data_IF_497228510125
#
_entry.id   IF_497228510125
#
_cell.length_a   1.000
_cell.length_b   1.000
_cell.length_c   1.000
_cell.angle_alpha   90.00
_cell.angle_beta   90.00
_cell.angle_gamma   90.00
#
_symmetry.space_group_name_H-M   'P 1'
#
loop_
_entity.id
_entity.type
_entity.pdbx_description
1 polymer ?
#
# COMPACT_ATOMS: atom_id res chain seq x y z
N UNK A 1 -6.09 1.96 -3.48
CA UNK A 1 -5.03 2.43 -3.23
C UNK A 1 -3.81 1.74 -2.03
N UNK A 2 -4.81 1.73 -0.97
CA UNK A 2 -4.16 1.53 0.56
C UNK A 2 -3.75 0.10 0.89
N UNK A 3 -4.69 -1.06 0.23
CA UNK A 3 -4.68 -2.01 0.28
C UNK A 3 -3.58 -2.40 -0.59
N UNK A 4 -3.25 -2.08 -1.70
CA UNK A 4 -2.28 -2.08 -2.44
C UNK A 4 -0.60 -2.07 -1.52
N UNK A 5 -0.31 -1.32 -0.87
CA UNK A 5 0.83 -1.19 -0.54
C UNK A 5 0.69 -1.87 1.23
N UNK A 6 -0.52 -1.93 1.14
CA UNK A 6 -1.27 -2.88 2.43
C UNK A 6 -0.14 -4.74 2.37
N UNK A 7 0.20 -4.97 0.89
CA UNK A 7 0.77 -6.37 0.98
C UNK A 7 2.33 -5.87 1.08
N UNK A 8 2.47 -4.75 0.89
CA UNK A 8 4.40 -4.34 1.17
C UNK A 8 4.76 -4.54 3.02
N UNK A 9 5.71 -4.93 2.74
CA UNK A 9 5.83 -5.66 4.10
C UNK A 9 5.65 -5.07 5.01
N UNK A 10 5.49 -3.85 5.61
CA UNK A 10 5.47 -3.26 7.04
C UNK A 10 3.87 -2.93 7.59
N UNK A 11 2.95 -3.03 6.41
CA UNK A 11 1.39 -3.16 6.83
C UNK A 11 0.73 -4.74 7.29
N UNK A 12 1.39 -5.69 6.32
CA UNK A 12 0.75 -6.76 7.06
C UNK A 12 1.91 -8.07 7.56
N UNK A 13 3.21 -7.31 7.52
CA UNK A 13 3.96 -8.07 8.05
C UNK A 13 4.23 -7.83 9.57
N UNK A 14 3.72 -6.38 10.25
CA UNK A 14 3.90 -5.92 11.66
C UNK A 14 2.39 -6.25 12.10
N UNK A 15 1.57 -6.17 11.39
CA UNK A 15 -0.03 -6.34 11.82
C UNK A 15 -1.11 -7.58 11.21
N UNK A 16 -0.35 -8.38 10.62
CA UNK A 16 -0.68 -9.99 10.36
C UNK A 16 -1.28 -10.92 11.79
N UNK A 17 -2.66 -10.82 11.62
CA UNK A 17 -3.37 -11.49 12.92
C UNK A 17 -3.14 -12.73 12.46
N UNK A 18 -1.94 -13.29 13.26
CA UNK A 18 -1.60 -15.02 13.61
C UNK A 18 -1.92 -14.90 15.20
N UNK A 19 -1.87 -16.01 15.90
CA UNK A 19 -1.50 -16.46 16.72
C UNK A 19 -0.18 -15.94 17.11
N UNK A 20 -0.02 -14.81 18.20
CA UNK A 20 1.39 -14.38 18.26
C UNK A 20 1.71 -13.16 18.99
N UNK A 21 2.89 -12.51 19.24
CA UNK A 21 2.94 -11.47 20.03
C UNK A 21 3.20 -10.58 18.67
N UNK A 22 2.80 -9.12 18.68
CA UNK A 22 3.15 -7.87 18.34
C UNK A 22 3.11 -7.39 19.02
N UNK A 23 4.37 -5.95 19.11
CA UNK A 23 5.02 -5.12 19.57
C UNK A 23 5.18 -3.78 18.69
N UNK A 24 4.46 -2.56 18.62
CA UNK A 24 4.46 -1.64 17.88
C UNK A 24 5.10 -0.43 19.13
N UNK A 25 6.38 0.98 18.07
CA UNK A 25 6.08 2.08 19.01
C UNK A 25 6.48 3.03 17.74
N UNK A 26 5.79 4.19 18.12
CA UNK A 26 6.05 5.11 17.48
C UNK A 26 5.97 6.65 17.72
N UNK A 27 6.68 7.77 17.30
CA UNK A 27 6.81 9.34 17.80
C UNK A 27 6.28 9.65 16.25
N UNK A 28 5.78 10.88 16.67
CA UNK A 28 5.05 12.10 15.92
C UNK A 28 5.92 13.25 16.27
N UNK A 29 6.85 13.76 15.44
CA UNK A 29 7.38 15.39 15.96
C UNK A 29 6.84 16.32 15.34
N UNK A 30 6.18 17.50 15.71
CA UNK A 30 5.77 18.80 15.39
C UNK A 30 5.97 19.36 14.15
N UNK A 31 7.01 18.82 14.18
CA UNK A 31 7.93 19.05 12.45
C UNK A 31 7.32 18.49 11.22
N UNK A 32 6.57 17.54 11.38
CA UNK A 32 5.88 16.72 10.36
C UNK A 32 6.49 15.46 10.01
N UNK A 33 7.38 15.43 10.93
CA UNK A 33 8.49 13.78 10.67
C UNK A 33 7.74 13.35 11.79
N UNK A 34 7.67 11.61 11.08
CA UNK A 34 7.06 10.39 12.03
C UNK A 34 8.65 9.26 11.86
N UNK A 35 8.45 8.69 13.32
CA UNK A 35 9.25 7.58 12.98
C UNK A 35 8.59 6.53 13.65
N UNK A 36 8.33 5.16 12.92
CA UNK A 36 7.72 4.04 13.79
C UNK A 36 8.59 2.84 13.59
N UNK A 37 8.23 2.11 14.55
CA UNK A 37 8.94 0.66 14.63
C UNK A 37 8.29 -0.45 15.51
N UNK A 38 8.69 -1.74 15.09
CA UNK A 38 7.64 -3.06 15.18
C UNK A 38 7.85 -4.29 15.62
N UNK A 39 8.07 -5.17 15.72
CA UNK A 39 8.23 -6.68 15.82
C UNK A 39 7.09 -7.47 16.03
N UNK A 40 7.14 -8.29 15.26
CA UNK A 40 6.15 -9.37 15.43
C UNK A 40 6.49 -10.65 15.50
N UNK A 41 6.49 -11.45 16.34
CA UNK A 41 6.27 -12.98 16.10
C UNK A 41 5.28 -13.88 16.16
N UNK A 42 5.11 -14.12 14.58
CA UNK A 42 3.83 -15.12 14.53
C UNK A 42 3.70 -16.66 15.73
N UNK A 43 4.56 -17.26 15.84
CA UNK A 43 4.38 -18.34 16.44
C UNK A 43 4.97 -17.79 18.28
N UNK A 44 4.81 -16.61 18.32
CA UNK A 44 4.54 -16.26 20.31
C UNK A 44 6.19 -16.27 20.92
N UNK A 45 6.94 -16.87 20.40
CA UNK A 45 8.19 -16.54 20.73
C UNK A 45 9.55 -16.02 20.46
N UNK A 46 9.43 -14.97 20.64
CA UNK A 46 10.33 -13.27 20.45
C UNK A 46 11.73 -13.75 20.30
N UNK A 47 12.38 -13.74 19.42
CA UNK A 47 13.84 -13.86 19.33
C UNK A 47 14.53 -15.18 19.59
N UNK A 48 13.86 -15.69 19.39
CA UNK A 48 14.44 -17.45 19.66
C UNK A 48 14.70 -18.05 17.90
N UNK A 49 15.76 -18.82 17.84
CA UNK A 49 16.20 -19.95 15.98
C UNK A 49 15.11 -20.35 15.39
N UNK A 50 14.01 -20.64 16.74
CA UNK A 50 12.86 -21.67 15.96
C UNK A 50 11.74 -20.58 15.63
N UNK A 51 11.46 -19.45 15.62
CA UNK A 51 10.33 -18.02 15.54
C UNK A 51 10.81 -17.36 14.04
N UNK A 52 10.07 -17.29 13.12
CA UNK A 52 10.05 -16.14 11.96
C UNK A 52 9.81 -15.13 12.68
N UNK A 53 10.58 -14.08 12.68
CA UNK A 53 10.33 -13.11 13.70
C UNK A 53 10.36 -12.10 12.49
N UNK A 54 9.73 -10.75 12.44
CA UNK A 54 9.12 -9.50 11.85
C UNK A 54 9.90 -8.93 12.42
N UNK A 55 10.32 -7.43 11.88
CA UNK A 55 10.99 -6.32 12.35
C UNK A 55 10.54 -5.36 11.09
N UNK A 56 10.13 -4.42 11.65
CA UNK A 56 9.62 -2.97 10.85
C UNK A 56 10.13 -1.76 11.08
N UNK A 57 10.49 -0.59 10.16
CA UNK A 57 10.74 0.33 10.69
C UNK A 57 10.02 1.41 9.39
N UNK A 58 9.72 2.88 9.91
CA UNK A 58 9.00 3.58 9.05
C UNK A 58 9.63 5.15 9.46
N UNK A 59 9.79 5.54 8.61
CA UNK A 59 10.46 7.21 8.72
C UNK A 59 9.42 8.23 7.86
N UNK A 60 8.54 8.75 8.05
CA UNK A 60 7.64 9.63 7.59
C UNK A 60 7.89 11.46 7.50
N UNK A 61 7.35 11.71 6.10
CA UNK A 61 7.21 13.14 6.59
C UNK A 61 5.73 13.49 5.98
N UNK A 62 5.15 14.43 6.91
CA UNK A 62 4.11 15.26 6.26
C UNK A 62 4.08 16.68 6.42
N UNK A 63 3.73 17.64 5.14
CA UNK A 63 3.51 18.64 5.01
C UNK A 63 2.19 18.89 4.56
N UNK A 64 1.82 20.06 4.50
CA UNK A 64 0.08 20.65 4.41
C UNK A 64 -0.22 20.14 2.90
N UNK A 65 0.37 19.90 1.97
CA UNK A 65 0.19 19.94 0.41
C UNK A 65 1.28 18.30 -0.20
N UNK A 66 2.35 17.85 0.84
CA UNK A 66 2.65 16.51 -0.01
C UNK A 66 2.93 15.74 1.83
N UNK A 67 2.76 14.39 1.17
CA UNK A 67 4.05 13.26 2.28
C UNK A 67 4.49 12.46 1.76
N UNK A 68 5.46 12.14 2.06
CA UNK A 68 6.71 10.87 1.67
C UNK A 68 6.67 9.75 2.88
N UNK A 69 6.78 8.72 2.74
CA UNK A 69 6.93 7.75 3.84
C UNK A 69 8.10 7.01 3.27
N UNK A 70 9.31 6.47 3.89
CA UNK A 70 9.98 4.76 3.63
C UNK A 70 9.87 3.99 4.84
N UNK A 71 9.65 2.97 4.26
CA UNK A 71 9.16 1.51 5.08
C UNK A 71 10.22 0.84 4.61
N UNK A 72 10.86 0.02 6.10
CA UNK A 72 11.74 -1.19 5.92
C UNK A 72 11.02 -2.52 6.45
N UNK A 73 11.04 -3.69 6.06
CA UNK A 73 10.66 -4.70 7.25
C UNK A 73 11.74 -6.23 6.26
N UNK A 74 12.20 -6.95 7.20
CA UNK A 74 12.83 -8.03 7.27
C UNK A 74 12.06 -9.01 8.42
N UNK A 75 11.52 -10.31 7.35
CA UNK A 75 11.55 -11.36 8.32
C UNK A 75 12.25 -12.27 8.11
N UNK A 76 12.65 -12.57 9.26
CA UNK A 76 13.53 -13.71 9.84
C UNK A 76 13.21 -14.95 9.59
N UNK A 77 12.94 -15.85 8.51
CA UNK A 77 12.06 -16.78 8.24
C UNK A 77 12.61 -18.33 8.85
N UNK A 78 11.76 -18.76 9.65
CA UNK A 78 11.83 -20.32 10.73
C UNK A 78 13.38 -21.16 9.90
N UNK A 79 13.32 -21.16 8.62
CA UNK A 79 14.08 -22.31 8.05
C UNK A 79 15.50 -21.11 7.63
N UNK A 80 15.96 -19.93 8.11
CA UNK A 80 16.80 -19.09 7.61
C UNK A 80 16.83 -18.15 6.53
N UNK A 81 15.64 -18.47 5.95
CA UNK A 81 15.55 -17.68 4.90
C UNK A 81 15.31 -16.42 4.80
N UNK A 82 15.76 -15.20 4.96
CA UNK A 82 15.41 -13.83 5.30
C UNK A 82 14.74 -13.55 3.76
N UNK A 83 13.91 -12.75 4.13
CA UNK A 83 13.10 -11.80 3.28
C UNK A 83 13.04 -10.28 3.81
N UNK A 84 13.70 -9.55 2.93
CA UNK A 84 13.58 -8.11 3.13
C UNK A 84 12.59 -7.10 2.09
N UNK A 85 12.13 -6.18 2.56
CA UNK A 85 11.30 -5.61 2.29
C UNK A 85 11.48 -3.97 2.19
N UNK A 86 11.26 -3.05 1.12
CA UNK A 86 11.49 -1.78 1.03
C UNK A 86 10.56 -1.07 0.48
N UNK A 87 10.03 0.14 0.93
CA UNK A 87 8.62 0.59 0.49
C UNK A 87 8.94 1.76 0.43
N UNK A 88 8.34 2.64 -0.63
CA UNK A 88 8.73 3.77 -0.85
C UNK A 88 7.02 4.67 -1.28
N UNK A 89 6.25 5.67 -0.30
CA UNK A 89 4.91 6.26 -0.80
C UNK A 89 5.04 8.05 -0.74
N UNK A 90 4.79 7.93 -1.84
CA UNK A 90 4.40 9.73 -2.36
C UNK A 90 3.37 10.04 -2.67
N UNK A 91 2.59 11.41 -1.49
CA UNK A 91 1.66 11.79 -2.14
C UNK A 91 1.99 13.49 -2.44
N UNK A 92 0.93 14.19 -3.17
CA UNK A 92 0.86 15.47 -3.29
C UNK A 92 -0.39 15.84 -3.75
N UNK A 93 -0.77 16.69 -2.48
CA UNK A 93 -2.51 17.39 -2.86
C UNK A 93 -2.36 18.62 -2.93
N UNK A 94 -2.43 19.42 -4.64
CA UNK A 94 -2.55 20.90 -4.47
C UNK A 94 -2.90 21.40 -4.23
N UNK A 95 -2.97 22.63 -3.37
CA UNK A 95 -4.18 23.70 -2.97
C UNK A 95 -5.51 23.78 -3.81
N UNK A 96 -4.89 23.87 -5.06
CA UNK A 96 -5.99 24.11 -6.24
C UNK A 96 -6.76 23.11 -6.84
N UNK A 97 -7.97 22.81 -6.17
CA UNK A 97 -9.13 21.74 -6.68
C UNK A 97 -8.86 21.51 -7.86
N UNK A 98 -8.81 22.74 -9.13
CA UNK A 98 -9.01 22.29 -10.17
C UNK A 98 -7.87 20.78 -10.56
N UNK A 99 -6.71 20.41 -10.10
CA UNK A 99 -5.83 20.03 -10.43
C UNK A 99 -5.43 18.42 -9.21
N UNK A 100 -5.63 17.18 -10.31
CA UNK A 100 -5.47 15.87 -8.79
C UNK A 100 -4.59 16.52 -7.73
N UNK A 101 -5.03 15.53 -6.95
CA UNK A 101 -4.27 14.70 -6.23
C UNK A 101 -3.09 13.63 -6.47
N UNK A 102 -1.72 13.56 -6.20
CA UNK A 102 -1.15 12.71 -6.58
C UNK A 102 -0.81 11.51 -5.74
N UNK A 103 -0.65 10.44 -5.70
CA UNK A 103 -0.21 9.18 -4.95
C UNK A 103 0.65 8.49 -5.76
N UNK A 104 1.84 8.15 -5.24
CA UNK A 104 2.72 6.96 -5.76
C UNK A 104 3.14 6.17 -4.93
N UNK A 105 3.87 5.17 -4.88
CA UNK A 105 4.24 3.86 -4.47
C UNK A 105 5.51 3.33 -5.34
N UNK A 106 6.41 2.41 -4.65
CA UNK A 106 7.37 1.58 -5.39
C UNK A 106 7.57 0.92 -3.96
N UNK A 107 7.50 -0.85 -4.24
CA UNK A 107 8.25 -1.45 -3.51
C UNK A 107 8.96 -2.75 -3.63
N UNK A 108 10.01 -3.23 -2.84
CA UNK A 108 10.69 -3.94 -3.29
C UNK A 108 10.69 -5.07 -2.23
N UNK A 109 10.54 -6.95 -2.37
CA UNK A 109 10.98 -7.92 -1.79
C UNK A 109 12.07 -8.22 -2.16
N UNK A 110 12.65 -8.99 -1.29
CA UNK A 110 14.16 -9.73 -1.81
C UNK A 110 14.26 -10.92 -0.60
N UNK A 111 14.40 -12.20 -1.58
CA UNK A 111 13.85 -13.57 -0.78
C UNK A 111 14.68 -14.26 -1.17
N UNK A 112 16.23 -13.99 -1.78
CA UNK A 112 17.02 -14.67 -3.03
C UNK A 112 16.47 -14.40 -4.02
N UNK A 113 15.40 -13.85 -4.57
CA UNK A 113 15.09 -13.03 -6.06
C UNK A 113 14.28 -11.56 -5.91
N UNK A 114 15.14 -10.52 -6.53
CA UNK A 114 14.59 -9.65 -6.59
C UNK A 114 13.29 -9.18 -7.13
N UNK A 115 12.17 -8.50 -6.21
CA UNK A 115 10.96 -8.74 -7.03
C UNK A 115 10.40 -7.35 -6.62
N UNK A 116 9.82 -6.45 -7.28
CA UNK A 116 9.14 -5.04 -7.43
C UNK A 116 7.95 -5.03 -7.62
N UNK A 117 7.08 -3.85 -7.55
CA UNK A 117 5.80 -3.34 -7.52
C UNK A 117 5.59 -1.65 -7.62
N UNK A 118 5.02 -1.37 -8.45
CA UNK A 118 4.75 0.13 -7.66
C UNK A 118 3.21 0.49 -8.90
N UNK A 119 2.64 1.62 -8.26
CA UNK A 119 1.43 2.38 -8.36
C UNK A 119 1.39 4.01 -8.31
N UNK A 120 0.58 4.51 -9.64
CA UNK A 120 0.19 5.81 -9.09
C UNK A 120 -0.99 6.32 -9.29
N UNK A 121 -1.76 6.86 -8.72
CA UNK A 121 -3.15 7.29 -8.34
C UNK A 121 -2.87 8.66 -9.08
N UNK A 122 -4.16 9.20 -9.37
CA UNK A 122 -4.62 10.31 -9.41
C UNK A 122 -5.91 10.67 -9.10
N UNK A 123 -6.25 11.84 -8.11
CA UNK A 123 -7.75 11.95 -7.43
C UNK A 123 -8.19 13.35 -7.89
N UNK A 124 -9.71 13.93 -8.33
CA UNK A 124 -9.67 15.12 -8.69
C UNK A 124 -11.04 15.02 -7.90
N UNK A 125 -10.90 16.11 -6.99
CA UNK A 125 -12.12 15.92 -5.54
C UNK A 125 -13.24 17.43 -5.45
N UNK A 126 -13.17 17.51 -6.64
CA UNK A 126 -14.07 18.21 -7.27
C UNK A 126 -14.67 18.45 -8.51
N UNK A 127 -15.43 16.97 -8.83
CA UNK A 127 -15.72 16.57 -10.30
C UNK A 127 -17.35 16.97 -9.85
N UNK A 128 -18.13 17.75 -10.32
CA UNK A 128 -19.88 17.63 -9.88
C UNK A 128 -19.86 17.56 -8.34
N UNK A 129 -20.92 16.79 -8.03
CA UNK A 129 -20.99 16.27 -6.43
C UNK A 129 -20.01 15.98 -5.53
N UNK A 130 -19.02 14.70 -6.42
CA UNK A 130 -18.44 14.04 -6.36
C UNK A 130 -16.77 14.03 -6.61
N UNK A 131 -16.09 12.77 -6.48
CA UNK A 131 -14.72 12.30 -7.08
C UNK A 131 -14.49 12.10 -7.91
N UNK A 132 -13.46 11.94 -8.61
CA UNK A 132 -13.27 10.93 -9.74
C UNK A 132 -11.55 10.75 -9.34
N UNK A 133 -11.46 9.37 -9.31
CA UNK A 133 -10.38 8.45 -9.02
C UNK A 133 -9.86 7.57 -10.32
N UNK A 134 -8.55 7.73 -10.92
CA UNK A 134 -8.02 6.90 -11.97
C UNK A 134 -6.60 6.11 -11.22
N UNK A 135 -5.95 5.02 -11.70
CA UNK A 135 -5.17 4.81 -10.86
C UNK A 135 -4.52 3.46 -11.97
N UNK A 136 -3.11 3.53 -12.03
CA UNK A 136 -2.53 2.36 -12.38
C UNK A 136 -1.25 1.76 -12.00
N UNK A 137 -1.00 0.73 -11.88
CA UNK A 137 0.15 -0.08 -10.77
C UNK A 137 0.34 -1.59 -11.39
N UNK A 138 1.47 -1.96 -10.35
CA UNK A 138 1.30 -3.31 -10.91
C UNK A 138 0.10 -4.32 -10.41
N UNK A 139 0.00 -5.88 -10.77
CA UNK A 139 -0.67 -6.64 -10.56
C UNK A 139 -0.35 -7.31 -9.19
N UNK A 140 0.74 -7.43 -8.90
CA UNK A 140 1.80 -8.08 -7.89
C UNK A 140 3.11 -7.30 -7.78
N UNK A 141 3.84 -8.08 -6.91
CA UNK A 141 5.29 -7.86 -7.46
C UNK A 141 5.52 -8.64 -8.40
N UNK A 142 6.74 -8.67 -9.12
CA UNK A 142 7.38 -8.86 -10.50
C UNK A 142 9.16 -9.08 -10.26
N UNK A 143 9.85 -10.18 -10.52
CA UNK A 143 10.66 -10.43 -11.18
C UNK A 143 11.56 -9.78 -12.11
N UNK A 144 12.86 -10.20 -12.45
CA UNK A 144 13.59 -9.15 -13.83
C UNK A 144 12.61 -10.26 -14.93
N UNK A 145 12.99 -11.84 -14.67
CA UNK A 145 12.29 -12.55 -16.14
C UNK A 145 11.00 -12.97 -15.65
N UNK A 146 10.09 -12.64 -14.76
CA UNK A 146 8.47 -12.34 -15.19
C UNK A 146 7.94 -11.62 -16.10
N UNK A 147 7.17 -11.72 -16.65
CA UNK A 147 6.56 -10.64 -17.26
C UNK A 147 5.63 -9.68 -16.55
N UNK A 148 5.73 -8.67 -16.20
CA UNK A 148 4.67 -7.68 -15.60
C UNK A 148 3.78 -7.17 -16.15
N UNK A 149 2.53 -7.40 -15.45
CA UNK A 149 1.25 -7.06 -15.76
C UNK A 149 0.62 -5.79 -14.60
N UNK A 150 -0.22 -4.97 -15.57
CA UNK A 150 -0.64 -3.98 -14.62
C UNK A 150 -2.25 -3.95 -15.07
N UNK A 151 -3.02 -3.48 -13.57
CA UNK A 151 -4.16 -3.06 -13.34
C UNK A 151 -4.48 -1.62 -13.46
N UNK A 152 -5.42 -1.34 -14.04
CA UNK A 152 -5.70 0.13 -14.43
C UNK A 152 -7.46 0.19 -14.04
N UNK A 153 -7.62 1.30 -13.08
CA UNK A 153 -9.04 1.57 -12.19
C UNK A 153 -9.47 3.08 -12.31
N UNK A 154 -10.47 2.85 -12.43
CA UNK A 154 -11.37 4.15 -13.03
C UNK A 154 -12.78 4.38 -11.73
N UNK A 155 -12.97 5.40 -11.35
CA UNK A 155 -13.86 5.62 -10.22
C UNK A 155 -14.58 6.66 -10.37
N UNK A 156 -15.71 6.43 -9.90
CA UNK A 156 -16.47 8.13 -9.58
C UNK A 156 -17.28 8.11 -7.74
N UNK A 157 -16.60 8.53 -7.21
CA UNK A 157 -17.61 8.66 -5.28
C UNK A 157 -18.73 9.67 -5.46
N UNK A 158 -19.68 9.37 -5.67
CA UNK A 158 -20.73 9.73 -5.72
C UNK A 158 -21.66 10.08 -3.79
N UNK A 159 -21.53 11.14 -3.33
CA UNK A 159 -22.35 11.35 -2.05
C UNK A 159 -23.54 11.52 -2.54
N UNK A 160 -24.46 10.08 -2.13
CA UNK A 160 -26.10 10.77 -1.84
C UNK A 160 -26.56 10.99 -0.95
N UNK A 161 -26.18 11.32 0.22
CA UNK A 161 -26.48 12.31 1.28
C UNK A 161 -24.94 12.35 2.46
N UNK A 162 -25.60 13.00 3.44
CA UNK A 162 -24.50 12.56 4.57
C UNK A 162 -23.98 11.12 5.06
N UNK A 163 -24.78 10.38 4.65
CA UNK A 163 -24.45 9.08 5.49
C UNK A 163 -24.34 7.87 4.26
N UNK A 164 -24.26 8.64 3.05
CA UNK A 164 -24.24 6.93 2.09
C UNK A 164 -23.43 7.72 0.95
N UNK A 165 -22.61 7.00 0.48
CA UNK A 165 -21.66 7.34 -0.82
C UNK A 165 -21.81 5.81 -1.77
N UNK A 166 -21.92 6.25 -2.91
CA UNK A 166 -22.08 5.38 -3.84
C UNK A 166 -20.48 5.68 -4.71
N UNK A 167 -19.54 3.78 -5.07
CA UNK A 167 -18.69 4.27 -5.95
C UNK A 167 -18.73 3.44 -7.01
N UNK A 168 -19.62 4.05 -8.23
CA UNK A 168 -18.76 3.28 -9.48
C UNK A 168 -17.56 2.92 -9.55
N UNK A 169 -17.60 1.79 -10.39
CA UNK A 169 -15.83 1.97 -11.06
C UNK A 169 -15.49 0.88 -11.98
N UNK A 170 -14.41 0.85 -12.82
CA UNK A 170 -14.08 0.06 -13.50
C UNK A 170 -12.35 -0.50 -13.24
N UNK A 171 -12.30 -1.73 -14.09
CA UNK A 171 -10.81 -2.20 -13.55
C UNK A 171 -10.81 -2.58 -14.94
N UNK A 172 -9.55 -3.02 -15.69
CA UNK A 172 -8.68 -3.83 -16.69
C UNK A 172 -7.35 -4.28 -15.64
N UNK A 173 -7.57 -5.47 -15.72
CA UNK A 173 -6.03 -6.25 -15.34
C UNK A 173 -5.46 -6.94 -16.74
N UNK A 174 -4.42 -6.41 -16.91
CA UNK A 174 -3.94 -7.64 -17.47
C UNK A 174 -3.43 -8.78 -16.99
N UNK A 175 -3.15 -9.40 -18.23
CA UNK A 175 -3.28 -11.40 -17.98
C UNK A 175 -1.62 -11.91 -18.50
N UNK A 176 -1.01 -12.14 -18.16
CA UNK A 176 -0.07 -12.31 -18.90
C UNK A 176 -0.07 -14.10 -19.47
N UNK A 177 0.42 -13.83 -21.27
CA UNK A 177 -0.36 -14.65 -22.08
C UNK A 177 -1.83 -15.10 -22.28
N UNK A 178 -3.03 -14.16 -21.70
CA UNK A 178 -4.44 -14.49 -21.84
C UNK A 178 -5.08 -13.06 -22.19
N UNK A 179 -6.28 -12.92 -22.19
CA UNK A 179 -7.05 -11.73 -23.16
C UNK A 179 -7.00 -11.05 -21.06
N UNK A 180 -7.10 -9.61 -21.47
CA UNK A 180 -7.38 -9.04 -20.36
C UNK A 180 -8.33 -8.96 -19.52
N UNK A 181 -8.33 -9.03 -18.23
CA UNK A 181 -9.98 -8.90 -17.35
C UNK A 181 -10.21 -7.76 -17.33
N UNK A 182 -11.56 -7.51 -17.66
CA UNK A 182 -12.42 -5.83 -17.46
C UNK A 182 -13.53 -6.21 -16.65
N UNK A 183 -13.41 -5.91 -15.54
CA UNK A 183 -14.57 -5.45 -14.33
C UNK A 183 -15.34 -4.24 -14.23
N UNK A 184 -16.60 -4.38 -13.45
CA UNK A 184 -17.25 -3.37 -12.87
C UNK A 184 -17.24 -3.56 -11.56
N UNK A 185 -17.35 -2.63 -10.52
CA UNK A 185 -17.39 -2.92 -9.22
C UNK A 185 -18.85 -1.44 -8.82
N UNK A 186 -19.16 -1.65 -8.03
CA UNK A 186 -20.11 -0.80 -7.33
C UNK A 186 -19.59 -1.18 -5.54
N UNK A 187 -18.90 0.13 -4.95
CA UNK A 187 -18.99 0.34 -3.32
C UNK A 187 -20.28 1.01 -2.70
N UNK A 188 -20.60 0.68 -2.10
CA UNK A 188 -21.52 1.48 -1.23
C UNK A 188 -21.24 1.61 0.01
N UNK A 189 -20.89 2.68 0.70
CA UNK A 189 -20.28 3.08 2.01
C UNK A 189 -21.34 3.55 3.05
N UNK A 190 -21.38 3.44 4.33
CA UNK A 190 -22.41 4.09 4.96
C UNK A 190 -21.48 4.88 6.54
N UNK A 191 -21.74 5.94 7.20
CA UNK A 191 -21.15 6.56 7.77
C UNK A 191 -22.27 7.10 8.88
#
# INVERSE_FOLDING_TARGET
FTDYMGNCGTGNSVGVGGAGVTGTIGYAFDSGFSLAGGISSPQGAIMTEESADIFALEAAYTADTYGVALAYASNDGAAGDETTYWGLNASYTPENTSFPSISAGYETQDDGTDASGYFVGLTWSEVGPGSVSVGAGTTGNFTDDQTETLIYEAAYSYPVNDGMTITPGVFITEVDGGDDLTGILVKTSFS
#
